data_IF_622622594601
#
_entry.id   IF_622622594601
#
_cell.length_a   1.000
_cell.length_b   1.000
_cell.length_c   1.000
_cell.angle_alpha   90.00
_cell.angle_beta   90.00
_cell.angle_gamma   90.00
#
_symmetry.space_group_name_H-M   'P 1'
#
loop_
_entity.id
_entity.type
_entity.pdbx_description
1 polymer ?
#
# COMPACT_ATOMS: atom_id res chain seq x y z
N UNK A 1 -20.36 -24.24 26.57
CA UNK A 1 -20.59 -23.31 25.63
C UNK A 1 -19.42 -22.36 26.28
N UNK A 2 -19.08 -21.37 25.23
CA UNK A 2 -17.90 -20.32 25.24
C UNK A 2 -17.25 -20.24 26.96
N UNK A 3 -17.92 -19.60 27.71
CA UNK A 3 -17.95 -18.95 28.82
C UNK A 3 -17.63 -20.34 29.64
N UNK A 4 -17.95 -21.84 29.88
CA UNK A 4 -17.23 -22.77 30.48
C UNK A 4 -16.04 -22.99 29.95
N UNK A 5 -15.27 -22.71 28.83
CA UNK A 5 -14.20 -22.70 28.17
C UNK A 5 -13.11 -21.42 29.18
N UNK A 6 -13.80 -20.50 29.19
CA UNK A 6 -13.00 -19.34 29.90
C UNK A 6 -13.06 -19.55 31.27
N UNK A 7 -13.83 -20.21 31.73
CA UNK A 7 -14.10 -20.59 33.28
C UNK A 7 -13.14 -21.78 34.06
N UNK A 8 -12.79 -22.63 33.17
CA UNK A 8 -12.15 -23.14 32.77
C UNK A 8 -10.48 -23.01 32.66
N UNK A 9 -10.62 -22.26 32.13
CA UNK A 9 -9.16 -21.53 31.79
C UNK A 9 -8.78 -20.72 33.23
N UNK A 10 -9.36 -19.94 33.68
CA UNK A 10 -9.32 -19.16 34.92
C UNK A 10 -9.06 -20.24 35.87
N UNK A 11 -9.86 -21.14 36.25
CA UNK A 11 -9.20 -21.75 37.31
C UNK A 11 -7.81 -23.20 37.06
N UNK A 12 -7.93 -23.80 36.19
CA UNK A 12 -6.79 -24.32 35.73
C UNK A 12 -5.72 -23.34 35.33
N UNK A 13 -5.17 -22.33 35.03
CA UNK A 13 -4.49 -21.06 34.67
C UNK A 13 -3.95 -21.93 33.09
N UNK A 14 -4.57 -22.36 32.57
CA UNK A 14 -4.26 -22.89 30.86
C UNK A 14 -4.95 -22.02 30.43
N UNK A 15 -4.24 -21.83 28.60
CA UNK A 15 -4.06 -20.99 27.71
C UNK A 15 -4.80 -21.57 27.05
N UNK A 16 -6.44 -21.28 26.42
CA UNK A 16 -6.98 -22.07 25.43
C UNK A 16 -7.28 -21.24 24.37
N UNK A 17 -7.10 -21.70 23.10
CA UNK A 17 -7.42 -21.23 21.73
C UNK A 17 -8.63 -22.11 20.96
N UNK A 18 -9.01 -20.31 20.36
CA UNK A 18 -10.57 -20.53 20.07
C UNK A 18 -10.10 -20.66 18.65
N UNK A 19 -11.00 -21.40 17.65
CA UNK A 19 -10.66 -21.14 16.18
C UNK A 19 -12.31 -21.10 15.55
N UNK A 20 -12.80 -19.84 15.26
CA UNK A 20 -13.80 -19.28 14.17
C UNK A 20 -13.57 -19.07 12.94
N UNK A 21 -14.72 -19.69 12.17
CA UNK A 21 -14.26 -19.73 10.78
C UNK A 21 -15.25 -18.09 10.33
N UNK A 22 -14.68 -17.50 9.51
CA UNK A 22 -15.87 -16.40 8.60
C UNK A 22 -16.53 -17.24 7.82
N UNK A 23 -17.75 -17.48 7.89
CA UNK A 23 -18.35 -17.89 6.31
C UNK A 23 -19.21 -16.85 5.25
N UNK A 24 -19.26 -17.16 4.22
CA UNK A 24 -19.56 -16.37 2.71
C UNK A 24 -20.92 -15.03 3.02
N UNK A 25 -20.97 -14.82 3.94
CA UNK A 25 -22.42 -14.18 3.89
C UNK A 25 -22.21 -12.84 5.01
N UNK A 26 -20.66 -12.73 5.69
CA UNK A 26 -20.25 -12.03 6.56
C UNK A 26 -21.02 -11.85 8.08
N UNK A 27 -22.03 -12.54 8.15
CA UNK A 27 -22.40 -13.10 9.26
C UNK A 27 -21.94 -14.23 9.89
N UNK A 28 -20.52 -13.81 10.77
CA UNK A 28 -19.75 -14.25 11.54
C UNK A 28 -20.10 -14.88 12.35
N UNK A 29 -20.63 -16.81 12.13
CA UNK A 29 -20.48 -17.97 12.63
C UNK A 29 -19.60 -18.14 13.65
N UNK A 30 -19.82 -16.94 14.80
CA UNK A 30 -19.27 -17.44 15.71
C UNK A 30 -18.10 -16.91 16.88
N UNK A 31 -17.39 -16.02 16.00
CA UNK A 31 -16.43 -15.32 16.65
C UNK A 31 -16.95 -13.65 17.21
N UNK A 32 -17.52 -12.98 16.51
CA UNK A 32 -17.99 -11.78 17.25
C UNK A 32 -19.18 -12.05 18.72
N UNK A 33 -19.12 -12.78 18.61
CA UNK A 33 -20.08 -13.01 19.87
C UNK A 33 -18.62 -13.00 20.82
N UNK A 34 -17.75 -13.67 20.67
CA UNK A 34 -17.07 -13.80 21.45
C UNK A 34 -15.87 -12.78 21.91
N UNK A 35 -15.57 -12.47 20.83
CA UNK A 35 -14.41 -10.81 20.59
C UNK A 35 -14.91 -9.88 21.94
N UNK A 36 -16.24 -9.64 22.71
CA UNK A 36 -15.44 -8.69 23.96
C UNK A 36 -15.74 -9.82 25.15
N UNK A 37 -15.85 -10.99 25.33
CA UNK A 37 -15.81 -12.02 26.14
C UNK A 37 -14.55 -12.44 26.02
N UNK A 38 -13.65 -12.67 25.18
CA UNK A 38 -11.88 -12.97 25.11
C UNK A 38 -10.74 -12.47 25.54
N UNK A 39 -9.80 -12.77 26.32
CA UNK A 39 -8.36 -11.70 26.36
C UNK A 39 -8.20 -11.48 25.44
N UNK A 40 -7.61 -11.81 24.21
CA UNK A 40 -7.04 -11.92 23.12
C UNK A 40 -8.41 -12.13 21.91
N UNK A 41 -8.28 -11.41 20.88
CA UNK A 41 -8.54 -11.51 19.33
C UNK A 41 -8.11 -11.15 18.14
N UNK A 42 -7.37 -12.43 17.59
CA UNK A 42 -6.47 -12.25 16.84
C UNK A 42 -7.10 -12.76 15.44
N UNK A 43 -6.93 -11.95 13.92
CA UNK A 43 -7.47 -12.24 12.97
C UNK A 43 -6.56 -12.71 12.00
N UNK A 44 -7.16 -13.89 11.25
CA UNK A 44 -5.63 -14.47 10.11
C UNK A 44 -6.34 -14.26 8.99
N UNK A 45 -5.60 -13.23 8.17
CA UNK A 45 -6.47 -12.67 6.51
C UNK A 45 -5.01 -13.23 5.72
N UNK A 46 -6.05 -13.30 4.61
CA UNK A 46 -5.16 -13.55 2.77
C UNK A 46 -6.05 -13.12 2.23
N UNK A 47 -5.51 -12.35 1.24
CA UNK A 47 -6.03 -12.25 -0.11
C UNK A 47 -5.80 -12.59 -0.78
N UNK A 48 -6.66 -13.31 -2.10
CA UNK A 48 -6.86 -14.29 -3.05
C UNK A 48 -5.03 -13.98 -3.83
N UNK A 49 -4.92 -12.63 -4.13
CA UNK A 49 -3.77 -12.29 -5.03
C UNK A 49 -2.66 -12.45 -4.17
N UNK A 50 -2.94 -12.36 -2.70
CA UNK A 50 -1.20 -12.35 -1.97
C UNK A 50 -0.95 -13.26 -1.75
N UNK A 51 0.43 -14.25 -1.51
CA UNK A 51 0.80 -15.16 -1.39
C UNK A 51 1.04 -15.04 0.26
N UNK A 52 0.69 -14.27 0.82
CA UNK A 52 0.93 -14.17 2.09
C UNK A 52 -0.18 -14.13 3.00
N UNK A 53 -0.48 -14.18 4.51
CA UNK A 53 -1.26 -14.24 5.54
C UNK A 53 -0.90 -13.55 6.56
N UNK A 54 -1.71 -12.53 6.71
CA UNK A 54 -1.31 -11.67 7.66
C UNK A 54 -2.09 -11.95 9.25
N UNK A 55 -1.21 -12.30 10.13
CA UNK A 55 -1.82 -12.24 11.39
C UNK A 55 -1.71 -11.20 12.52
N UNK A 56 -3.00 -10.21 12.43
CA UNK A 56 -3.03 -9.49 13.81
C UNK A 56 -4.06 -9.21 14.88
N UNK A 57 -3.60 -8.40 15.64
CA UNK A 57 -4.42 -8.60 17.06
C UNK A 57 -5.26 -7.33 16.69
N UNK A 58 -6.61 -7.64 16.64
CA UNK A 58 -7.72 -6.79 17.05
C UNK A 58 -8.26 -6.45 18.75
N UNK A 59 -7.78 -7.55 19.45
CA UNK A 59 -7.59 -7.07 20.58
C UNK A 59 -6.31 -7.71 21.67
N UNK A 60 -6.08 -7.31 22.31
CA UNK A 60 -4.75 -7.64 23.18
C UNK A 60 -4.81 -7.25 24.81
N UNK A 61 -5.25 -8.29 25.53
CA UNK A 61 -5.11 -7.09 27.27
C UNK A 61 -3.67 -7.66 27.38
N UNK A 62 -3.13 -8.78 26.90
CA UNK A 62 -1.68 -8.80 27.34
C UNK A 62 -0.42 -8.42 26.64
N UNK A 63 -0.86 -7.46 25.75
CA UNK A 63 0.30 -6.73 24.65
C UNK A 63 -0.69 -5.86 24.15
N UNK A 64 0.14 -5.25 22.81
CA UNK A 64 0.03 -4.28 21.80
C UNK A 64 -0.99 -4.71 21.24
N UNK A 65 -1.90 -3.76 20.21
CA UNK A 65 -2.99 -4.20 19.10
C UNK A 65 -2.47 -3.85 17.82
N UNK A 66 -1.13 -3.30 17.96
CA UNK A 66 -0.73 -2.74 16.72
C UNK A 66 0.83 -4.08 16.16
N UNK A 67 0.70 -5.19 16.71
CA UNK A 67 1.46 -5.84 16.23
C UNK A 67 0.54 -6.77 15.24
N UNK A 68 1.74 -6.79 13.83
CA UNK A 68 1.26 -7.97 13.00
C UNK A 68 2.49 -9.40 13.15
N UNK A 69 1.54 -10.48 12.77
CA UNK A 69 2.67 -11.40 12.08
C UNK A 69 2.69 -11.63 10.71
N UNK A 70 3.13 -12.00 9.97
CA UNK A 70 3.16 -12.08 8.76
C UNK A 70 3.85 -13.66 7.80
N UNK A 71 2.97 -14.51 7.30
CA UNK A 71 2.67 -15.86 7.22
C UNK A 71 3.18 -16.00 5.43
N UNK A 72 3.64 -17.01 5.18
CA UNK A 72 3.93 -16.92 3.84
C UNK A 72 2.96 -19.02 3.65
N UNK A 73 2.20 -19.56 3.31
CA UNK A 73 1.62 -20.98 2.66
C UNK A 73 3.02 -21.24 2.00
N UNK A 74 3.92 -22.20 2.32
CA UNK A 74 4.50 -23.31 1.71
C UNK A 74 4.52 -24.27 1.48
N UNK A 75 4.99 -25.22 0.40
CA UNK A 75 4.68 -26.54 0.58
C UNK A 75 4.31 -27.82 2.23
N UNK A 76 5.73 -26.97 3.12
CA UNK A 76 5.10 -28.18 4.31
C UNK A 76 4.46 -27.13 5.34
N UNK A 77 3.76 -25.60 5.07
CA UNK A 77 2.53 -25.37 5.89
C UNK A 77 2.79 -23.93 6.05
N UNK A 78 2.09 -22.85 7.06
CA UNK A 78 2.58 -21.77 7.23
C UNK A 78 4.04 -21.49 8.01
N UNK A 79 4.93 -20.68 6.77
CA UNK A 79 6.05 -20.20 7.54
C UNK A 79 5.86 -18.74 7.86
N UNK A 80 6.74 -18.29 9.22
CA UNK A 80 6.94 -17.31 9.72
C UNK A 80 7.89 -16.10 8.29
N UNK A 81 7.61 -14.83 8.16
CA UNK A 81 8.32 -14.20 7.56
C UNK A 81 8.80 -12.71 8.94
N UNK A 82 10.26 -13.17 9.06
CA UNK A 82 10.69 -12.18 9.86
C UNK A 82 10.67 -11.01 9.46
N UNK A 83 11.21 -10.50 8.16
CA UNK A 83 11.12 -9.34 7.39
C UNK A 83 9.74 -8.88 6.53
N UNK A 84 9.03 -8.21 6.97
CA UNK A 84 7.75 -8.60 5.84
C UNK A 84 8.21 -7.15 4.55
N UNK A 85 8.86 -6.25 5.02
CA UNK A 85 9.90 -5.35 3.80
C UNK A 85 10.60 -6.73 2.99
N UNK A 86 11.28 -7.22 3.48
CA UNK A 86 11.90 -8.02 2.51
C UNK A 86 11.12 -9.08 1.81
N UNK A 87 9.70 -9.24 2.02
CA UNK A 87 8.69 -9.52 0.86
C UNK A 87 8.15 -9.01 -0.12
N UNK A 88 7.99 -7.83 -0.24
CA UNK A 88 7.90 -6.69 -1.04
C UNK A 88 9.20 -6.61 -1.78
N UNK A 89 10.23 -6.53 -1.23
CA UNK A 89 11.71 -6.50 -1.94
C UNK A 89 12.28 -8.07 -2.17
N UNK A 90 11.87 -9.26 -2.40
CA UNK A 90 12.90 -10.01 -2.58
C UNK A 90 11.97 -10.45 -4.17
N UNK A 91 11.67 -9.37 -4.90
CA UNK A 91 11.19 -9.71 -6.30
C UNK A 91 11.90 -8.11 -6.61
N UNK A 92 12.68 -7.05 -5.87
CA UNK A 92 13.19 -5.93 -6.12
C UNK A 92 14.87 -6.17 -5.80
N UNK A 93 15.48 -7.81 -6.50
CA UNK A 93 17.00 -7.37 -6.40
C UNK A 93 17.43 -6.63 -6.69
N UNK A 94 16.32 -6.19 -8.21
CA UNK A 94 17.11 -5.59 -9.36
C UNK A 94 15.75 -4.33 -9.16
N UNK A 95 16.59 -2.80 -9.21
CA UNK A 95 16.04 -2.16 -8.78
C UNK A 95 15.54 -1.41 -9.89
N UNK A 96 13.82 -2.06 -10.26
CA UNK A 96 12.81 -1.62 -10.88
C UNK A 96 12.24 -0.07 -11.34
N UNK A 97 12.80 -0.09 -12.23
CA UNK A 97 11.89 1.09 -13.05
C UNK A 97 10.19 1.40 -13.17
N UNK A 98 9.30 2.08 -13.29
CA UNK A 98 8.23 2.27 -13.62
C UNK A 98 7.20 1.48 -12.17
N UNK A 99 7.84 1.05 -11.37
CA UNK A 99 7.11 0.44 -9.77
C UNK A 99 6.76 1.94 -8.42
N UNK A 100 6.04 1.61 -8.37
CA UNK A 100 6.21 2.52 -6.89
C UNK A 100 5.02 2.21 -5.89
N UNK A 101 5.06 1.84 -4.73
CA UNK A 101 4.21 1.26 -3.69
C UNK A 101 3.36 2.52 -2.98
N UNK A 102 1.87 1.87 -3.05
CA UNK A 102 1.10 2.77 -2.67
C UNK A 102 0.17 2.21 -1.29
N UNK A 103 -0.02 2.97 0.15
CA UNK A 103 -0.77 2.35 0.68
C UNK A 103 -2.31 2.73 0.52
N UNK A 104 -2.56 1.98 -0.66
CA UNK A 104 -4.39 2.42 -0.25
C UNK A 104 -5.32 1.95 0.72
N UNK A 105 -6.52 2.50 0.80
CA UNK A 105 -7.76 2.49 1.86
C UNK A 105 -8.67 1.66 1.39
N UNK A 106 -8.61 0.25 1.98
CA UNK A 106 -10.47 -0.48 1.48
C UNK A 106 -11.37 -0.49 2.37
N UNK A 107 -11.85 0.35 2.55
CA UNK A 107 -13.20 0.97 3.44
C UNK A 107 -11.86 1.91 4.73
N UNK A 108 -11.65 1.26 6.06
CA UNK A 108 -10.97 1.60 6.36
C UNK A 108 -9.77 1.14 6.74
N UNK A 109 -9.43 -0.10 5.96
CA UNK A 109 -8.17 -0.96 6.48
C UNK A 109 -6.91 -0.45 5.28
N UNK A 110 -6.00 -0.07 5.51
CA UNK A 110 -5.11 0.12 4.93
C UNK A 110 -4.40 -1.34 3.57
N UNK A 111 -3.93 -1.28 2.96
CA UNK A 111 -3.59 -2.18 1.96
C UNK A 111 -2.35 -1.91 1.30
N UNK A 112 -1.73 -2.25 1.12
CA UNK A 112 -0.32 -1.80 0.10
C UNK A 112 -0.10 -2.57 -1.46
N UNK A 113 -0.42 -1.72 -1.88
CA UNK A 113 -0.72 -1.96 -3.28
C UNK A 113 0.71 -1.58 -4.41
N UNK A 114 0.93 -2.35 -5.18
CA UNK A 114 1.92 -1.73 -6.06
C UNK A 114 1.46 -0.91 -7.39
N UNK A 115 1.80 -0.12 -7.91
CA UNK A 115 1.41 0.37 -9.08
C UNK A 115 2.75 0.53 -10.03
N UNK A 116 2.41 0.32 -11.22
CA UNK A 116 3.23 0.00 -12.37
C UNK A 116 3.04 0.65 -13.20
N UNK A 117 4.22 1.00 -14.14
CA UNK A 117 4.10 2.01 -15.19
C UNK A 117 5.09 1.42 -16.23
N UNK A 118 4.51 1.70 -17.50
CA UNK A 118 5.39 1.51 -18.69
C UNK A 118 5.22 2.28 -19.93
N UNK A 119 6.37 2.94 -20.22
CA UNK A 119 6.31 3.74 -21.01
C UNK A 119 7.24 3.36 -22.15
N UNK A 120 6.57 3.43 -23.46
CA UNK A 120 7.35 3.08 -24.86
C UNK A 120 6.86 3.97 -25.81
N UNK A 121 8.09 4.96 -26.23
CA UNK A 121 8.53 5.77 -27.16
C UNK A 121 8.23 5.50 -28.43
N UNK A 122 7.51 6.21 -29.29
CA UNK A 122 6.99 5.69 -30.61
C UNK A 122 7.79 6.70 -31.40
N UNK A 123 7.76 6.16 -32.74
CA UNK A 123 8.28 6.64 -33.58
C UNK A 123 7.33 8.11 -34.39
N UNK A 124 7.41 9.09 -34.59
CA UNK A 124 6.69 10.73 -34.96
C UNK A 124 6.01 9.92 -35.90
N UNK A 125 4.61 10.41 -35.55
CA UNK A 125 3.56 10.67 -36.22
C UNK A 125 2.50 9.31 -35.90
N UNK A 126 2.92 8.73 -35.09
CA UNK A 126 1.80 7.40 -34.54
C UNK A 126 1.40 8.39 -32.75
N UNK A 127 -0.27 8.12 -32.77
CA UNK A 127 -0.84 8.19 -31.59
C UNK A 127 -0.64 7.24 -30.95
N UNK A 128 -0.13 8.26 -29.75
CA UNK A 128 0.37 7.18 -28.22
C UNK A 128 -1.01 6.50 -27.91
N UNK A 129 -1.05 4.76 -27.76
CA UNK A 129 -1.85 4.57 -26.54
C UNK A 129 -1.43 4.41 -25.26
N UNK A 130 -2.62 4.46 -24.71
CA UNK A 130 -3.40 5.11 -22.82
C UNK A 130 -3.53 3.73 -22.49
N UNK A 131 -3.23 3.04 -21.92
CA UNK A 131 -4.24 1.76 -21.40
C UNK A 131 -3.95 2.13 -19.91
N UNK A 132 -4.64 1.12 -19.26
CA UNK A 132 -4.82 1.44 -17.63
C UNK A 132 -5.90 -0.09 -17.20
N UNK A 133 -5.19 -0.89 -16.34
CA UNK A 133 -5.90 -1.55 -15.57
C UNK A 133 -5.94 -1.76 -14.23
N UNK A 134 -6.74 -1.55 -13.77
CA UNK A 134 -6.96 -1.12 -11.80
C UNK A 134 -7.22 0.04 -11.42
N UNK A 135 -7.17 0.93 -12.35
CA UNK A 135 -7.00 2.67 -11.70
C UNK A 135 -8.39 3.24 -12.83
N UNK A 136 -8.54 4.63 -13.31
CA UNK A 136 -9.32 5.61 -13.87
C UNK A 136 -8.29 5.94 -15.06
N UNK A 137 -9.00 5.36 -16.08
CA UNK A 137 -8.07 6.31 -17.16
C UNK A 137 -8.30 7.86 -17.62
N UNK A 138 -9.37 8.09 -16.84
CA UNK A 138 -9.63 9.79 -16.88
C UNK A 138 -8.60 10.69 -16.09
N UNK A 139 -8.40 10.12 -14.81
CA UNK A 139 -7.21 10.20 -13.85
C UNK A 139 -5.95 10.40 -13.97
N UNK A 140 -5.29 9.17 -15.31
CA UNK A 140 -4.48 8.86 -16.04
C UNK A 140 -4.40 10.19 -16.69
N UNK A 141 -4.91 10.30 -17.81
CA UNK A 141 -5.09 11.91 -18.62
C UNK A 141 -4.70 12.99 -17.46
N UNK A 142 -5.22 13.08 -16.61
CA UNK A 142 -5.16 14.68 -15.94
C UNK A 142 -3.35 14.35 -15.04
N UNK A 143 -3.42 13.10 -14.90
CA UNK A 143 -1.94 13.39 -14.62
C UNK A 143 -0.73 13.68 -15.38
N UNK A 144 -1.24 13.17 -16.91
CA UNK A 144 0.17 13.15 -17.96
C UNK A 144 -0.18 14.72 -18.39
N UNK A 145 -1.60 15.18 -18.63
CA UNK A 145 -1.26 16.87 -18.54
C UNK A 145 -0.60 17.18 -17.50
N UNK A 146 -0.51 17.23 -16.31
CA UNK A 146 -0.05 18.13 -15.10
C UNK A 146 1.30 17.90 -14.90
N UNK A 147 2.40 16.81 -15.32
CA UNK A 147 3.00 16.82 -15.79
C UNK A 147 3.92 17.14 -16.90
N UNK A 148 3.45 17.04 -18.14
CA UNK A 148 3.42 18.26 -19.33
C UNK A 148 3.48 19.64 -19.18
N UNK A 149 1.97 19.92 -18.48
CA UNK A 149 2.21 21.61 -18.46
C UNK A 149 2.63 22.31 -17.14
N UNK A 150 2.92 21.39 -15.92
CA UNK A 150 3.74 21.82 -15.07
C UNK A 150 5.17 21.66 -14.43
N UNK A 151 5.62 20.28 -15.23
CA UNK A 151 6.83 19.88 -15.19
C UNK A 151 7.26 19.69 -16.34
N UNK A 152 6.94 20.25 -17.41
CA UNK A 152 7.88 20.01 -18.45
C UNK A 152 8.40 18.60 -19.20
N UNK A 153 7.75 17.59 -18.20
CA UNK A 153 7.65 15.99 -18.80
C UNK A 153 6.23 15.81 -20.22
N UNK A 154 6.85 15.68 -21.13
CA UNK A 154 5.95 15.61 -21.88
C UNK A 154 6.15 13.90 -22.17
N UNK A 155 4.75 13.13 -22.62
CA UNK A 155 4.24 12.16 -22.85
C UNK A 155 4.25 11.70 -23.94
N UNK A 156 3.99 13.17 -24.89
CA UNK A 156 3.28 12.89 -26.24
C UNK A 156 3.59 11.92 -26.96
N UNK A 157 4.41 11.61 -27.32
CA UNK A 157 5.17 10.63 -28.04
C UNK A 157 5.78 9.18 -27.43
N UNK A 158 5.30 9.22 -26.39
CA UNK A 158 5.39 7.78 -25.92
C UNK A 158 3.20 6.97 -25.39
N UNK A 159 3.75 5.71 -25.86
CA UNK A 159 2.47 4.70 -24.81
C UNK A 159 2.79 4.60 -23.88
N UNK A 160 1.67 4.90 -22.77
CA UNK A 160 1.36 4.53 -21.32
C UNK A 160 0.44 3.82 -21.07
N UNK A 161 1.16 2.73 -21.15
CA UNK A 161 0.91 1.11 -19.81
C UNK A 161 0.89 1.47 -17.97
N UNK A 162 -0.62 1.71 -17.71
CA UNK A 162 -0.35 1.62 -15.87
C UNK A 162 -1.20 0.27 -15.23
N UNK A 163 -1.05 0.00 -14.30
CA UNK A 163 -1.33 -1.36 -13.53
C UNK A 163 -1.37 -1.19 -12.34
N UNK A 164 -2.51 -1.60 -11.77
CA UNK A 164 -2.23 -2.03 -10.15
C UNK A 164 -1.99 -3.15 -10.04
N UNK A 165 -1.09 -3.78 -9.86
CA UNK A 165 -0.85 -5.41 -9.48
C UNK A 165 -1.65 -6.32 -8.45
N UNK A 166 -2.16 -7.03 -8.19
CA UNK A 166 -2.39 -8.32 -6.98
C UNK A 166 -4.16 -8.13 -7.68
N UNK A 167 -4.79 -7.04 -9.07
CA UNK A 167 -5.88 -7.63 -9.53
C UNK A 167 -6.97 -6.29 -8.44
N UNK A 168 -6.17 -5.42 -7.51
CA UNK A 168 -7.14 -4.39 -7.03
C UNK A 168 -7.51 -3.22 -7.84
N UNK A 169 -8.50 -2.71 -7.55
CA UNK A 169 -9.13 -1.38 -8.38
C UNK A 169 -8.84 -0.25 -7.59
N UNK A 170 -8.21 0.70 -7.86
CA UNK A 170 -8.33 2.25 -6.67
C UNK A 170 -8.88 3.06 -7.43
N UNK A 171 -9.64 3.70 -6.71
CA UNK A 171 -10.44 4.86 -7.01
C UNK A 171 -10.19 6.03 -6.15
N UNK A 172 -8.77 5.97 -5.17
CA UNK A 172 -8.74 6.51 -4.07
C UNK A 172 -7.87 8.13 -4.78
N UNK A 173 -7.99 9.36 -4.51
CA UNK A 173 -7.22 10.32 -5.07
C UNK A 173 -5.66 10.19 -4.35
N UNK A 174 -5.80 9.68 -3.00
CA UNK A 174 -4.56 9.69 -2.74
C UNK A 174 -3.03 9.24 -3.80
N UNK A 175 -3.88 7.54 -4.25
CA UNK A 175 -2.80 7.17 -5.58
C UNK A 175 -2.00 7.95 -6.73
N UNK A 176 -2.82 9.80 -6.90
CA UNK A 176 -2.20 10.59 -7.55
C UNK A 176 -0.69 10.43 -7.82
N UNK A 177 0.07 10.65 -6.43
CA UNK A 177 1.35 10.96 -6.80
C UNK A 177 2.22 9.85 -6.84
N UNK A 178 1.39 8.37 -6.15
CA UNK A 178 1.99 7.12 -6.39
C UNK A 178 2.41 6.55 -7.83
N UNK A 179 1.42 6.94 -8.56
CA UNK A 179 1.00 7.24 -9.99
C UNK A 179 2.11 7.91 -10.67
N UNK A 180 2.33 9.37 -10.43
CA UNK A 180 3.17 10.17 -11.10
C UNK A 180 4.43 9.68 -10.50
N UNK A 181 4.56 9.05 -9.53
CA UNK A 181 6.29 8.91 -9.37
C UNK A 181 6.62 7.44 -9.96
N UNK A 182 5.93 6.48 -10.71
CA UNK A 182 5.60 5.14 -11.35
C UNK A 182 5.78 5.81 -12.47
N UNK A 183 5.34 6.71 -13.27
CA UNK A 183 5.31 7.60 -14.49
C UNK A 183 6.66 8.07 -14.85
N UNK A 184 6.93 9.05 -13.94
CA UNK A 184 8.40 9.58 -13.54
C UNK A 184 9.09 8.47 -13.58
N UNK A 185 9.62 7.46 -12.97
CA UNK A 185 10.12 6.16 -12.76
C UNK A 185 10.38 5.54 -13.97
N UNK A 186 9.43 5.52 -14.69
CA UNK A 186 9.46 4.70 -15.97
C UNK A 186 10.38 5.54 -16.94
N UNK A 187 9.34 6.73 -17.62
CA UNK A 187 10.27 7.63 -18.22
C UNK A 187 11.48 7.95 -18.09
N UNK A 188 12.20 8.24 -16.68
CA UNK A 188 13.65 8.83 -16.64
C UNK A 188 14.59 7.48 -16.55
N UNK A 189 13.46 6.03 -16.24
CA UNK A 189 14.50 5.28 -16.17
C UNK A 189 15.61 5.29 -15.04
N UNK A 190 14.64 5.58 -13.64
CA UNK A 190 15.39 5.94 -12.06
C UNK A 190 14.39 5.20 -11.11
N UNK A 191 14.72 4.17 -10.68
CA UNK A 191 13.56 3.07 -9.33
C UNK A 191 13.30 4.03 -8.47
N UNK A 192 12.28 4.33 -8.24
CA UNK A 192 11.69 4.41 -6.82
C UNK A 192 12.11 3.98 -5.90
N UNK A 193 12.89 4.45 -4.40
CA UNK A 193 13.61 3.72 -3.82
C UNK A 193 12.29 2.61 -2.84
N UNK A 194 13.10 1.30 -2.80
CA UNK A 194 12.40 -0.14 -2.56
C UNK A 194 11.41 -0.21 -1.78
N UNK A 195 12.27 0.62 -0.41
CA UNK A 195 11.76 0.55 0.82
C UNK A 195 10.43 1.90 0.76
N UNK A 196 10.27 2.56 -0.20
CA UNK A 196 9.82 3.65 -0.33
C UNK A 196 8.06 3.72 -0.44
N UNK A 197 6.89 4.34 0.15
CA UNK A 197 5.97 4.32 -0.22
C UNK A 197 5.08 5.50 -1.12
N UNK A 198 4.62 6.30 -1.88
CA UNK A 198 4.11 7.41 -1.89
C UNK A 198 2.59 7.88 -2.20
N UNK A 199 2.03 8.27 -1.18
CA UNK A 199 0.52 9.34 -1.55
C UNK A 199 0.90 10.64 -1.38
N UNK A 200 -0.46 11.68 -1.86
CA UNK A 200 -1.12 12.56 -2.43
C UNK A 200 -1.88 12.47 -3.20
N UNK A 201 -2.86 14.08 -3.32
CA UNK A 201 -3.41 14.10 -4.30
C UNK A 201 -2.98 14.95 -5.26
N UNK A 202 -3.09 15.30 -6.70
CA UNK A 202 -2.25 15.98 -7.23
C UNK A 202 -3.14 16.88 -8.02
N UNK A 203 -3.18 18.16 -7.82
CA UNK A 203 -4.06 19.16 -8.21
C UNK A 203 -4.02 19.80 -9.88
N UNK A 204 -4.80 20.00 -10.67
CA UNK A 204 -3.98 20.81 -11.73
C UNK A 204 -3.32 21.89 -11.73
N UNK A 205 -3.26 22.52 -10.94
CA UNK A 205 -2.18 23.20 -10.28
C UNK A 205 -0.79 23.06 -10.26
N UNK A 206 -0.79 21.65 -10.32
CA UNK A 206 0.65 20.91 -9.70
C UNK A 206 0.75 20.98 -8.69
N UNK A 207 0.04 21.53 -7.73
CA UNK A 207 -0.01 21.49 -5.82
C UNK A 207 -0.34 20.04 -5.72
N UNK A 208 0.50 19.36 -4.42
CA UNK A 208 0.44 18.30 -3.92
C UNK A 208 -0.56 18.44 -2.70
N UNK A 209 -1.54 17.94 -2.48
CA UNK A 209 -2.37 18.31 -1.41
C UNK A 209 -2.94 16.80 -0.32
N UNK A 210 -2.72 17.03 0.93
CA UNK A 210 -3.01 16.09 2.24
C UNK A 210 -4.21 15.33 1.22
N UNK A 211 -4.16 14.05 2.10
CA UNK A 211 -5.43 12.82 1.79
C UNK A 211 -6.02 12.38 3.17
N UNK A 212 -6.74 12.25 2.95
CA UNK A 212 -7.31 11.03 4.02
C UNK A 212 -6.76 10.31 5.17
N UNK A 213 -6.76 9.84 5.90
CA UNK A 213 -6.55 9.27 6.97
C UNK A 213 -5.14 8.92 7.15
N UNK A 214 -3.87 9.72 5.86
CA UNK A 214 -2.18 9.67 6.25
C UNK A 214 -1.63 9.14 7.15
N UNK A 215 -1.87 9.69 8.56
CA UNK A 215 -1.37 8.99 10.12
C UNK A 215 -1.53 7.08 9.83
N UNK A 216 -2.51 7.00 9.08
CA UNK A 216 -3.32 5.53 8.95
C UNK A 216 -1.98 4.80 7.67
N UNK A 217 -2.33 4.95 6.80
CA UNK A 217 -0.98 4.72 5.90
C UNK A 217 0.28 4.76 6.15
N UNK A 218 0.56 5.92 6.95
CA UNK A 218 2.22 5.97 7.11
C UNK A 218 2.38 4.53 8.52
N UNK A 219 1.49 4.63 9.14
CA UNK A 219 1.85 3.50 10.18
C UNK A 219 1.66 2.20 9.72
N UNK A 220 0.60 1.65 8.93
CA UNK A 220 0.47 0.62 8.30
C UNK A 220 2.26 0.17 7.41
N UNK A 221 2.34 1.13 6.27
CA UNK A 221 3.83 1.07 5.39
C UNK A 221 4.91 0.62 6.85
N UNK A 222 4.67 1.47 7.62
CA UNK A 222 5.67 0.88 8.79
C UNK A 222 5.80 -0.28 8.89
N UNK A 223 4.59 -0.56 9.72
CA UNK A 223 4.61 -2.19 10.46
C UNK A 223 5.15 -3.28 8.88
N UNK A 224 5.03 -2.88 8.04
CA UNK A 224 5.48 -3.70 7.27
C UNK A 224 6.86 -3.34 6.56
N UNK A 225 7.46 -2.53 7.24
CA UNK A 225 8.92 -2.53 7.15
C UNK A 225 9.29 -1.33 6.48
N UNK A 226 8.54 -0.97 5.53
CA UNK A 226 8.55 0.36 5.24
C UNK A 226 9.54 1.68 5.91
N UNK A 227 10.78 1.99 5.30
CA UNK A 227 11.19 3.29 5.92
C UNK A 227 10.91 4.50 5.44
N UNK A 228 10.89 4.91 4.38
CA UNK A 228 11.00 5.89 3.65
C UNK A 228 9.45 6.42 3.11
N UNK A 229 8.64 7.51 2.97
CA UNK A 229 7.12 7.71 2.26
C UNK A 229 7.44 9.21 1.46
N UNK A 230 6.82 9.29 -0.15
CA UNK A 230 6.81 10.64 -0.36
C UNK A 230 5.31 10.90 -0.08
N UNK A 231 5.36 12.11 0.51
CA UNK A 231 4.40 12.91 0.79
C UNK A 231 4.18 14.15 0.77
N UNK A 232 2.43 14.49 0.73
CA UNK A 232 2.26 16.54 0.77
C UNK A 232 3.21 16.93 1.60
N UNK A 233 3.90 18.13 1.34
CA UNK A 233 4.61 18.93 2.31
C UNK A 233 4.09 18.90 3.83
N UNK A 234 2.72 18.84 3.89
CA UNK A 234 2.20 19.22 5.17
C UNK A 234 2.24 18.25 6.04
N UNK A 235 2.40 17.01 5.71
CA UNK A 235 2.48 15.61 6.16
C UNK A 235 3.72 15.65 6.90
N UNK A 236 5.02 16.43 6.75
CA UNK A 236 6.34 15.71 7.11
C UNK A 236 6.29 16.20 8.80
N UNK A 237 5.12 16.98 9.20
CA UNK A 237 5.48 16.57 11.14
C UNK A 237 4.92 15.60 11.65
N UNK A 238 4.47 14.16 10.84
CA UNK A 238 3.47 13.01 11.47
C UNK A 238 4.43 12.41 11.73
N UNK A 239 4.47 11.65 13.39
CA UNK A 239 5.33 10.95 13.92
C UNK A 239 4.61 9.74 13.35
N UNK A 240 5.49 8.97 12.25
CA UNK A 240 5.18 7.59 11.59
C UNK A 240 6.32 6.52 11.89
N UNK A 241 7.72 6.39 12.55
CA UNK A 241 8.80 5.74 12.60
C UNK A 241 8.86 5.88 10.82
N UNK A 242 8.91 6.02 10.25
CA UNK A 242 9.53 6.39 9.24
C UNK A 242 10.34 7.99 8.29
N UNK A 243 11.19 7.66 7.55
CA UNK A 243 11.25 9.19 6.83
C UNK A 243 10.57 9.72 6.15
N UNK A 244 10.39 11.15 6.20
CA UNK A 244 9.11 11.49 5.27
C UNK A 244 9.72 12.62 4.87
N UNK A 245 9.60 12.88 3.06
CA UNK A 245 10.20 13.47 2.32
C UNK A 245 8.77 14.01 1.68
N UNK A 246 8.73 15.34 1.74
CA UNK A 246 7.32 16.07 1.81
C UNK A 246 7.70 17.13 0.35
N UNK A 247 6.62 17.29 -0.25
CA UNK A 247 6.10 18.12 -1.21
C UNK A 247 5.01 18.87 -1.40
N UNK A 248 5.51 19.89 -1.90
CA UNK A 248 4.49 20.90 -2.38
C UNK A 248 3.77 21.17 -3.34
N UNK A 249 4.79 20.81 -4.37
CA UNK A 249 4.05 20.67 -6.22
C UNK A 249 4.87 19.59 -6.63
N UNK A 250 4.25 19.13 -7.67
CA UNK A 250 4.47 18.28 -8.48
C UNK A 250 5.97 18.25 -9.24
N UNK A 251 6.33 19.63 -9.27
CA UNK A 251 7.82 20.00 -10.06
C UNK A 251 8.52 19.94 -9.05
N UNK A 252 8.70 20.40 -7.81
CA UNK A 252 9.61 19.86 -6.64
C UNK A 252 9.97 18.25 -6.94
N UNK A 253 8.54 17.21 -6.42
CA UNK A 253 8.66 15.81 -6.50
C UNK A 253 9.33 15.66 -7.55
N UNK A 254 9.24 16.11 -9.37
CA UNK A 254 10.32 15.27 -10.45
C UNK A 254 11.46 15.91 -10.21
N UNK A 255 11.73 17.09 -9.69
CA UNK A 255 13.35 17.30 -9.47
C UNK A 255 13.92 16.70 -8.80
N UNK A 256 13.15 15.99 -7.49
CA UNK A 256 13.61 14.98 -6.57
C UNK A 256 13.73 13.68 -6.99
N UNK A 257 12.51 13.30 -7.83
CA UNK A 257 13.15 11.83 -8.32
C UNK A 257 14.42 11.92 -9.52
N UNK A 258 14.29 13.00 -10.22
CA UNK A 258 15.09 13.05 -11.04
C UNK A 258 16.91 13.16 -10.47
N UNK A 259 16.86 13.57 -9.00
CA UNK A 259 17.94 13.82 -8.46
C UNK A 259 18.65 15.87 -9.00
N UNK A 260 18.07 16.04 -8.75
CA UNK A 260 17.82 18.06 -9.80
C UNK A 260 17.53 18.71 -8.29
N UNK A 261 17.59 18.09 -7.30
CA UNK A 261 17.33 18.81 -5.79
C UNK A 261 17.94 18.60 -4.43
#
# INVERSE_FOLDING_TARGET
SAQELIRFAKERGTAVVLVGHVTKDGSIAGPRVLEHMVDTVLSFEGERSHQYRILRAIKNRFGGTDEIGVFSMQTEGLAEVGNPSSLFLTHRDDAMTGATVFPALEGTRPVLVEIQALTVRLASGATPRRAVVGWDSGRLAMILAVLEARCGLSFSNAEVYLNIAGGYRVQDPAADLAVAAALISAMSERPVPVDAVAFGEVALSGEIRPVAHGPLRLKEASKLGFERALVPASMTGEKSGMKLSGFKTLASFVDHMMGRG
#
